data_IF_825865131174
#
_entry.id   IF_825865131174
#
_cell.length_a   1.000
_cell.length_b   1.000
_cell.length_c   1.000
_cell.angle_alpha   90.00
_cell.angle_beta   90.00
_cell.angle_gamma   90.00
#
_symmetry.space_group_name_H-M   'P 1'
#
loop_
_entity.id
_entity.type
_entity.pdbx_description
1 polymer ?
#
# COMPACT_ATOMS: atom_id res chain seq x y z
N UNK A 1 -20.75 5.88 12.40
CA UNK A 1 -20.14 6.08 13.25
C UNK A 1 -18.54 5.92 12.80
N UNK A 2 -17.72 5.45 12.14
CA UNK A 2 -16.02 6.08 11.06
C UNK A 2 -16.86 7.38 10.53
N UNK A 3 -17.42 7.77 9.86
CA UNK A 3 -17.68 8.65 8.84
C UNK A 3 -17.39 10.12 10.20
N UNK A 4 -18.98 9.95 11.23
CA UNK A 4 -18.35 10.71 12.52
C UNK A 4 -17.00 11.08 12.95
N UNK A 5 -16.41 10.20 13.54
CA UNK A 5 -15.01 9.88 14.19
C UNK A 5 -14.12 10.91 13.03
N UNK A 6 -14.27 10.41 11.61
CA UNK A 6 -13.11 11.21 10.91
C UNK A 6 -13.88 12.54 10.21
N UNK A 7 -14.62 13.15 10.51
CA UNK A 7 -15.32 14.28 10.41
C UNK A 7 -15.00 15.21 11.55
N UNK A 8 -14.21 14.62 12.69
CA UNK A 8 -13.57 15.34 14.21
C UNK A 8 -14.56 15.50 15.07
N UNK A 9 -15.52 14.73 14.55
CA UNK A 9 -16.27 14.29 15.71
C UNK A 9 -15.49 13.67 17.42
N UNK A 10 -15.53 14.51 18.41
CA UNK A 10 -14.96 13.31 19.77
C UNK A 10 -15.43 12.46 20.55
N UNK A 11 -15.41 11.43 20.54
CA UNK A 11 -16.26 9.88 20.83
C UNK A 11 -15.95 9.87 21.96
N UNK A 12 -15.18 10.97 22.45
CA UNK A 12 -15.06 11.04 24.11
C UNK A 12 -15.78 12.17 25.08
N UNK A 13 -16.37 13.08 23.78
CA UNK A 13 -17.62 13.85 24.64
C UNK A 13 -18.26 13.15 25.44
N UNK A 14 -19.05 13.91 26.42
CA UNK A 14 -19.80 13.73 27.19
C UNK A 14 -21.32 14.56 27.43
N UNK A 15 -22.41 13.47 27.02
CA UNK A 15 -23.61 13.96 26.89
C UNK A 15 -24.08 14.64 28.74
N UNK A 16 -25.05 15.02 28.66
CA UNK A 16 -25.74 15.54 29.60
C UNK A 16 -26.04 14.75 30.78
N UNK A 17 -25.90 13.27 30.55
CA UNK A 17 -26.30 12.44 31.52
C UNK A 17 -24.62 11.85 31.82
N UNK A 18 -23.38 12.28 31.20
CA UNK A 18 -22.38 11.76 31.31
C UNK A 18 -21.48 10.89 30.34
N UNK A 19 -22.79 10.59 29.45
CA UNK A 19 -22.56 9.46 28.65
C UNK A 19 -21.61 9.45 27.97
N UNK A 20 -20.47 8.90 27.43
CA UNK A 20 -19.92 8.75 25.89
C UNK A 20 -20.36 7.82 24.78
N UNK A 21 -20.32 8.36 23.34
CA UNK A 21 -20.72 7.63 22.43
C UNK A 21 -20.26 6.00 22.85
N UNK A 22 -19.46 5.72 23.64
CA UNK A 22 -19.12 4.18 23.78
C UNK A 22 -20.57 3.57 24.72
N UNK A 23 -21.04 4.57 25.60
CA UNK A 23 -21.82 4.44 27.06
C UNK A 23 -23.59 3.91 25.59
N UNK A 24 -23.59 5.13 25.11
CA UNK A 24 -24.71 5.01 24.25
C UNK A 24 -24.56 3.53 23.09
N UNK A 25 -23.70 3.17 22.22
CA UNK A 25 -23.40 2.36 21.58
C UNK A 25 -23.60 1.16 22.08
N UNK A 26 -22.85 0.60 23.36
CA UNK A 26 -23.39 -0.25 24.25
C UNK A 26 -24.63 -0.36 25.02
N UNK A 27 -25.59 0.55 25.15
CA UNK A 27 -27.28 0.76 25.43
C UNK A 27 -27.95 0.13 24.16
N UNK A 28 -27.35 0.72 22.84
CA UNK A 28 -28.37 -0.05 21.58
C UNK A 28 -27.62 -1.12 21.05
N UNK A 29 -26.45 -1.74 22.01
CA UNK A 29 -26.42 -3.24 21.75
C UNK A 29 -25.35 -3.20 19.81
N UNK A 30 -24.76 -2.27 19.55
CA UNK A 30 -24.57 -1.98 18.27
C UNK A 30 -22.77 -2.26 18.45
N UNK A 31 -22.63 -3.58 18.37
CA UNK A 31 -20.78 -4.22 17.73
C UNK A 31 -20.56 -3.75 16.91
N UNK A 32 -20.69 -2.85 15.93
CA UNK A 32 -19.72 -2.44 14.44
C UNK A 32 -19.25 -0.75 15.84
N UNK A 33 -20.65 -0.05 16.38
CA UNK A 33 -19.73 0.58 16.79
C UNK A 33 -19.03 1.15 17.73
N UNK A 34 -19.18 -0.18 19.05
CA UNK A 34 -18.50 -0.75 19.94
C UNK A 34 -16.76 -0.87 19.49
N UNK A 35 -16.66 -2.19 18.28
CA UNK A 35 -15.74 -1.97 17.74
C UNK A 35 -14.84 -0.78 17.30
N UNK A 36 -15.50 0.01 16.36
CA UNK A 36 -15.12 1.11 15.21
C UNK A 36 -14.71 1.88 17.36
N UNK A 37 -14.92 2.04 18.16
CA UNK A 37 -15.07 2.80 18.98
C UNK A 37 -13.77 2.72 20.08
N UNK A 38 -13.70 1.31 20.49
CA UNK A 38 -12.74 0.41 21.04
C UNK A 38 -11.18 0.28 20.47
N UNK A 39 -11.21 0.56 19.12
CA UNK A 39 -10.08 0.51 17.94
C UNK A 39 -9.49 2.06 18.20
N UNK A 40 -10.43 3.02 18.84
CA UNK A 40 -9.37 4.46 18.64
C UNK A 40 -8.75 4.42 19.69
N UNK A 41 -7.68 5.17 19.83
CA UNK A 41 -6.25 5.57 20.28
C UNK A 41 -6.59 6.14 21.78
N UNK A 42 -6.49 5.83 23.20
CA UNK A 42 -7.04 6.00 24.52
C UNK A 42 -8.43 6.25 24.49
N UNK A 43 -8.72 5.21 23.90
CA UNK A 43 -9.99 4.96 24.46
C UNK A 43 -10.77 4.18 26.18
N UNK A 44 -11.45 5.05 26.33
CA UNK A 44 -11.39 4.76 27.97
C UNK A 44 -12.98 3.45 28.53
N UNK A 45 -12.33 2.27 28.42
CA UNK A 45 -13.87 1.11 28.09
C UNK A 45 -14.40 1.15 30.13
N UNK A 46 -13.77 1.88 31.00
CA UNK A 46 -14.59 1.96 32.14
C UNK A 46 -14.68 3.19 33.02
N UNK A 47 -15.29 4.03 32.14
CA UNK A 47 -15.66 5.42 32.22
C UNK A 47 -17.33 5.43 32.54
N UNK A 48 -17.24 5.91 34.17
CA UNK A 48 -18.59 6.10 34.59
C UNK A 48 -19.49 7.07 34.02
N UNK A 49 -20.56 6.71 33.85
CA UNK A 49 -21.65 7.70 33.61
C UNK A 49 -21.97 8.55 34.92
N UNK A 50 -23.16 9.44 35.36
CA UNK A 50 -23.52 10.49 36.25
C UNK A 50 -24.06 9.53 37.24
N UNK A 51 -24.34 8.23 36.79
CA UNK A 51 -25.29 7.45 37.78
C UNK A 51 -24.46 5.99 38.23
N UNK A 52 -22.88 6.52 37.56
CA UNK A 52 -21.75 5.85 37.63
C UNK A 52 -22.17 4.11 37.65
N UNK A 53 -22.45 4.05 35.86
CA UNK A 53 -22.77 2.87 35.54
C UNK A 53 -21.54 2.83 33.91
N UNK A 54 -20.41 2.15 34.38
CA UNK A 54 -19.92 2.15 32.82
C UNK A 54 -20.87 1.40 31.52
N UNK A 55 -20.06 1.49 30.23
CA UNK A 55 -20.66 1.12 28.99
C UNK A 55 -20.85 -0.94 29.39
N UNK A 56 -19.65 -1.00 30.01
CA UNK A 56 -19.94 -2.62 30.39
C UNK A 56 -21.26 -3.30 31.01
N UNK A 57 -21.22 -2.39 32.09
CA UNK A 57 -22.39 -2.20 33.02
C UNK A 57 -24.08 -1.72 32.12
N UNK A 58 -23.87 -1.20 31.54
CA UNK A 58 -25.09 -0.69 30.22
C UNK A 58 -25.57 -2.19 29.69
N UNK A 59 -24.60 -2.18 28.83
CA UNK A 59 -24.76 -3.90 27.78
C UNK A 59 -24.89 -4.36 28.80
N UNK A 60 -24.83 -4.81 30.10
CA UNK A 60 -25.61 -5.92 30.84
C UNK A 60 -26.93 -5.80 31.48
N UNK A 61 -27.18 -4.76 31.34
CA UNK A 61 -28.32 -4.23 32.01
C UNK A 61 -29.19 -4.60 30.94
N UNK A 62 -28.69 -4.46 29.58
CA UNK A 62 -30.04 -4.80 28.30
C UNK A 62 -29.42 -5.91 27.76
N UNK A 63 -28.44 -6.94 27.88
CA UNK A 63 -28.06 -8.10 27.77
C UNK A 63 -28.08 -8.63 26.28
N UNK A 64 -26.98 -7.09 26.06
CA UNK A 64 -26.21 -7.18 24.87
C UNK A 64 -25.12 -8.17 24.61
N UNK A 65 -25.12 -9.67 24.80
CA UNK A 65 -24.22 -10.54 25.32
C UNK A 65 -23.31 -10.35 24.14
N UNK A 66 -23.11 -10.30 22.88
CA UNK A 66 -21.63 -10.16 21.57
C UNK A 66 -21.12 -8.73 22.03
N UNK A 67 -21.62 -7.48 22.48
CA UNK A 67 -21.14 -6.65 23.19
C UNK A 67 -20.21 -6.66 24.56
N UNK A 68 -21.27 -7.42 25.64
CA UNK A 68 -20.44 -7.75 26.60
C UNK A 68 -19.38 -8.88 26.70
N UNK A 69 -19.18 -9.85 25.80
CA UNK A 69 -18.14 -10.74 25.45
C UNK A 69 -16.90 -9.80 25.14
N UNK A 70 -17.10 -8.86 23.95
CA UNK A 70 -15.91 -7.94 23.21
C UNK A 70 -15.88 -7.25 24.35
N UNK A 71 -16.53 -6.30 25.26
CA UNK A 71 -15.83 -5.40 26.18
C UNK A 71 -14.67 -6.07 27.12
N UNK A 72 -15.55 -7.26 27.67
CA UNK A 72 -14.80 -7.92 28.55
C UNK A 72 -13.37 -8.17 27.94
N UNK A 73 -13.59 -8.55 27.11
CA UNK A 73 -12.13 -9.16 26.05
C UNK A 73 -11.09 -8.18 26.39
N UNK A 74 -11.55 -7.09 25.65
CA UNK A 74 -11.08 -5.60 25.45
C UNK A 74 -10.22 -5.13 26.95
N UNK A 75 -11.66 -5.37 28.30
CA UNK A 75 -10.77 -4.88 29.40
C UNK A 75 -9.75 -5.61 29.77
N UNK A 76 -10.03 -6.96 29.68
CA UNK A 76 -9.02 -8.19 30.26
C UNK A 76 -7.72 -7.52 29.46
N UNK A 77 -7.74 -7.00 28.32
CA UNK A 77 -6.69 -7.39 27.50
C UNK A 77 -6.14 -5.94 27.78
N UNK A 78 -6.29 -4.87 28.05
CA UNK A 78 -5.85 -3.54 28.39
C UNK A 78 -5.16 -3.52 30.04
N UNK A 79 -6.02 -4.28 31.03
CA UNK A 79 -5.17 -5.03 32.38
C UNK A 79 -4.39 -5.77 32.30
N UNK A 80 -4.27 -6.78 31.79
CA UNK A 80 -2.64 -7.59 31.48
C UNK A 80 -1.67 -6.37 31.44
N UNK A 81 -0.94 -6.74 32.67
CA UNK A 81 0.57 -6.10 33.29
C UNK A 81 1.52 -7.02 32.52
N UNK A 82 1.60 -7.92 31.59
CA UNK A 82 2.46 -8.63 30.45
C UNK A 82 2.01 -7.84 28.96
N UNK A 83 3.02 -7.20 28.58
CA UNK A 83 2.89 -6.26 27.16
C UNK A 83 2.71 -8.02 26.56
N UNK A 84 1.55 -8.00 25.91
CA UNK A 84 1.89 -9.12 24.87
C UNK A 84 2.95 -8.86 23.39
N UNK A 85 3.78 -9.54 23.95
CA UNK A 85 4.78 -10.15 22.91
C UNK A 85 4.64 -10.31 21.94
N UNK A 86 3.67 -10.01 20.93
CA UNK A 86 3.29 -10.50 19.52
C UNK A 86 4.71 -10.62 18.82
N UNK A 87 5.15 -11.52 18.96
CA UNK A 87 6.50 -11.94 18.72
C UNK A 87 6.92 -12.19 16.73
N UNK A 88 5.69 -12.66 16.44
CA UNK A 88 5.28 -12.90 14.96
C UNK A 88 4.60 -11.93 14.47
N UNK A 89 4.37 -10.38 15.07
CA UNK A 89 4.36 -9.26 14.44
C UNK A 89 5.74 -8.27 14.71
N UNK A 90 6.45 -8.87 15.59
CA UNK A 90 7.97 -8.57 15.66
C UNK A 90 8.52 -8.58 13.83
N UNK A 91 8.23 -9.81 14.41
CA UNK A 91 9.76 -10.69 13.44
C UNK A 91 8.70 -10.73 11.61
N UNK A 92 7.53 -10.66 11.21
CA UNK A 92 7.00 -10.41 10.22
C UNK A 92 5.55 -9.23 9.99
N UNK A 93 5.97 -8.62 10.99
CA UNK A 93 5.05 -7.42 10.59
C UNK A 93 3.42 -7.39 11.09
N UNK A 94 2.82 -6.61 11.57
CA UNK A 94 1.67 -6.46 12.16
C UNK A 94 0.77 -6.91 11.23
N UNK A 95 -0.66 -7.59 11.48
CA UNK A 95 -1.79 -7.54 10.63
C UNK A 95 -2.19 -6.75 9.34
N UNK A 96 -2.04 -6.62 7.87
CA UNK A 96 -1.81 -5.89 7.18
C UNK A 96 -1.36 -4.91 6.74
N UNK A 97 0.68 -5.39 7.60
CA UNK A 97 1.46 -4.70 7.12
C UNK A 97 2.68 -5.77 7.32
N UNK A 98 2.38 -6.76 6.25
CA UNK A 98 3.41 -7.84 6.29
C UNK A 98 4.46 -7.94 5.81
N UNK A 99 5.96 -8.07 7.01
CA UNK A 99 7.36 -8.31 5.83
C UNK A 99 7.80 -10.11 5.28
N UNK A 100 6.85 -10.60 5.40
CA UNK A 100 7.22 -11.95 4.87
C UNK A 100 7.46 -12.14 3.52
N UNK A 101 6.89 -11.01 2.70
CA UNK A 101 7.18 -11.12 1.08
C UNK A 101 8.86 -10.77 1.08
N UNK A 102 9.17 -10.03 1.33
CA UNK A 102 10.32 -9.17 1.35
C UNK A 102 11.62 -9.94 2.55
N UNK A 103 11.41 -10.42 3.69
CA UNK A 103 12.20 -11.17 4.16
C UNK A 103 12.33 -13.17 3.45
N UNK A 104 11.25 -13.44 3.12
CA UNK A 104 11.55 -14.47 1.54
C UNK A 104 12.31 -14.31 0.69
N UNK A 105 12.27 -12.87 -0.11
CA UNK A 105 12.94 -12.52 -0.86
C UNK A 105 14.34 -12.64 -0.81
N UNK A 106 14.86 -11.90 0.85
CA UNK A 106 16.18 -11.56 1.38
C UNK A 106 16.58 -12.55 1.37
N UNK A 107 15.81 -13.53 2.61
CA UNK A 107 16.60 -15.18 3.10
C UNK A 107 16.55 -15.63 1.80
N UNK A 108 16.19 -15.99 0.36
CA UNK A 108 16.02 -17.35 -0.32
C UNK A 108 17.20 -16.45 -1.55
N UNK A 109 17.45 -15.39 -1.75
CA UNK A 109 18.56 -14.33 -2.32
C UNK A 109 19.80 -14.66 -1.65
N UNK A 110 20.00 -14.83 -0.20
CA UNK A 110 21.12 -15.12 0.28
C UNK A 110 21.79 -16.08 1.13
N UNK A 111 20.93 -16.72 1.34
CA UNK A 111 20.93 -18.29 1.87
C UNK A 111 20.98 -19.48 1.01
N UNK A 112 20.35 -18.59 -0.36
CA UNK A 112 20.14 -19.75 -1.12
C UNK A 112 20.52 -19.38 -2.86
N UNK A 113 20.39 -18.17 -3.22
CA UNK A 113 20.46 -17.73 -4.64
C UNK A 113 22.15 -17.29 -5.02
N UNK A 114 22.85 -16.84 -4.11
CA UNK A 114 24.10 -16.58 -3.78
C UNK A 114 25.05 -17.52 -3.41
N UNK A 115 24.90 -18.02 -2.56
CA UNK A 115 25.91 -19.92 -2.41
C UNK A 115 26.03 -20.65 -2.99
N UNK A 116 24.55 -20.29 -4.60
CA UNK A 116 24.36 -21.24 -5.21
C UNK A 116 25.00 -20.93 -6.19
N UNK A 117 25.09 -19.20 -6.83
CA UNK A 117 26.25 -18.90 -7.79
C UNK A 117 27.55 -19.12 -7.34
N UNK A 118 27.85 -18.89 -6.36
CA UNK A 118 29.34 -18.65 -5.52
C UNK A 118 29.99 -19.95 -5.78
N UNK A 119 29.14 -21.18 -4.96
CA UNK A 119 29.76 -22.44 -4.94
C UNK A 119 29.56 -23.15 -6.27
N UNK A 120 28.45 -23.26 -6.94
CA UNK A 120 28.42 -24.61 -8.23
C UNK A 120 28.16 -23.62 -9.49
N UNK A 121 27.90 -22.42 -10.01
CA UNK A 121 27.88 -21.88 -11.02
C UNK A 121 29.33 -20.72 -11.44
N UNK A 122 29.49 -20.12 -10.50
CA UNK A 122 31.16 -19.04 -11.00
C UNK A 122 31.93 -20.14 -11.28
N UNK A 123 32.38 -20.91 -10.12
CA UNK A 123 34.04 -21.64 -10.20
C UNK A 123 33.41 -22.69 -11.78
N UNK A 124 32.22 -23.15 -12.18
CA UNK A 124 32.41 -23.99 -13.38
C UNK A 124 32.27 -23.19 -14.77
N UNK A 125 31.70 -22.09 -14.84
CA UNK A 125 31.02 -21.48 -16.03
C UNK A 125 31.95 -19.93 -16.00
N UNK A 126 33.41 -19.80 -14.95
CA UNK A 126 34.07 -18.47 -15.18
C UNK A 126 34.00 -18.16 -16.56
N UNK A 127 35.53 -18.98 -16.77
CA UNK A 127 36.00 -19.09 -18.08
C UNK A 127 35.37 -19.12 -19.73
N UNK A 128 34.05 -19.86 -19.55
CA UNK A 128 33.33 -19.85 -21.26
C UNK A 128 31.96 -18.38 -20.77
N UNK A 129 31.79 -18.27 -19.52
CA UNK A 129 31.36 -16.98 -19.58
C UNK A 129 31.42 -15.68 -19.42
N UNK A 130 32.84 -15.35 -19.15
CA UNK A 130 32.93 -14.12 -18.09
C UNK A 130 32.19 -13.26 -18.38
N UNK A 131 32.04 -12.55 -19.59
CA UNK A 131 31.50 -11.21 -20.04
C UNK A 131 29.91 -11.38 -19.05
N UNK A 132 29.21 -12.81 -19.20
CA UNK A 132 28.25 -12.77 -18.59
C UNK A 132 27.95 -12.51 -17.12
N UNK A 133 29.24 -13.40 -16.61
CA UNK A 133 29.37 -13.30 -14.83
C UNK A 133 29.43 -11.39 -14.58
N UNK A 134 30.00 -10.83 -15.44
CA UNK A 134 30.45 -9.02 -15.29
C UNK A 134 28.70 -8.37 -15.63
N UNK A 135 27.98 -8.78 -16.46
CA UNK A 135 26.96 -8.50 -16.53
C UNK A 135 26.08 -8.95 -15.80
N UNK A 136 26.31 -10.09 -14.98
CA UNK A 136 25.34 -10.55 -13.90
C UNK A 136 25.69 -9.70 -12.77
N UNK A 137 27.13 -9.24 -11.86
CA UNK A 137 27.64 -8.28 -11.14
C UNK A 137 26.84 -7.12 -11.43
N UNK A 138 26.98 -6.21 -11.81
CA UNK A 138 26.71 -4.69 -12.45
C UNK A 138 24.99 -4.92 -12.18
N UNK A 139 24.33 -6.25 -12.64
CA UNK A 139 23.25 -6.43 -12.57
C UNK A 139 22.57 -6.14 -10.92
N UNK A 140 23.22 -7.52 -10.40
CA UNK A 140 22.93 -6.91 -9.23
C UNK A 140 23.22 -5.44 -7.83
N UNK A 141 24.22 -5.09 -8.85
CA UNK A 141 24.78 -3.79 -7.45
C UNK A 141 23.60 -2.79 -8.15
N UNK A 142 23.20 -2.77 -9.04
CA UNK A 142 21.72 -2.25 -9.55
C UNK A 142 20.52 -2.70 -9.08
N UNK A 143 20.36 -3.64 -8.79
CA UNK A 143 18.91 -4.55 -8.19
C UNK A 143 19.18 -3.93 -6.89
N UNK A 144 20.35 -3.95 -5.95
CA UNK A 144 20.24 -3.73 -4.76
C UNK A 144 20.08 -2.56 -4.46
N UNK A 145 20.87 -1.61 -5.14
CA UNK A 145 20.92 0.19 -4.89
C UNK A 145 19.47 0.73 -5.15
N UNK A 146 18.78 0.02 -6.42
CA UNK A 146 17.46 0.22 -6.46
C UNK A 146 15.90 -0.06 -5.87
N UNK A 147 16.29 -1.26 -4.99
CA UNK A 147 15.37 -1.53 -3.72
C UNK A 147 15.67 -1.01 -2.57
N UNK A 148 16.70 -0.32 -2.54
CA UNK A 148 17.10 0.53 -1.02
C UNK A 148 16.40 1.76 -1.66
N UNK A 149 16.90 1.93 -2.66
CA UNK A 149 15.93 3.64 -2.88
C UNK A 149 14.27 3.53 -3.01
N UNK A 150 13.82 2.18 -3.84
CA UNK A 150 12.53 1.85 -3.36
C UNK A 150 11.99 2.13 -2.30
N UNK A 151 12.82 1.20 -1.53
CA UNK A 151 12.25 0.95 -0.02
C UNK A 151 12.03 2.20 1.02
N UNK A 152 13.06 2.72 0.75
CA UNK A 152 13.82 4.11 2.00
C UNK A 152 12.51 5.24 1.42
N UNK A 153 12.71 5.67 -0.25
CA UNK A 153 12.55 6.71 -0.41
C UNK A 153 10.85 7.07 -0.24
N UNK A 154 10.75 8.50 0.28
CA UNK A 154 9.61 8.63 0.78
C UNK A 154 8.58 8.85 -0.79
N UNK A 155 7.71 8.16 -0.92
CA UNK A 155 6.62 7.78 -2.23
C UNK A 155 6.35 9.09 -2.88
N UNK A 156 5.93 9.93 -2.02
CA UNK A 156 4.99 11.18 -2.18
C UNK A 156 4.07 11.49 -1.04
N UNK A 157 4.45 11.24 -0.02
CA UNK A 157 3.48 11.70 1.10
C UNK A 157 2.66 13.00 0.89
N UNK A 158 1.62 13.04 1.05
CA UNK A 158 0.71 14.47 0.71
C UNK A 158 0.85 14.50 2.58
N UNK A 159 0.37 16.31 2.33
CA UNK A 159 0.38 17.22 3.71
C UNK A 159 -0.70 16.52 4.49
N UNK A 160 -0.93 16.78 5.86
CA UNK A 160 -2.11 16.28 6.43
C UNK A 160 -2.54 18.01 7.41
N UNK A 161 -3.88 17.48 7.30
CA UNK A 161 -4.87 19.17 8.26
C UNK A 161 -4.56 19.96 7.45
N UNK A 162 -5.13 20.27 6.19
CA UNK A 162 -4.60 20.98 5.62
C UNK A 162 -6.58 22.45 5.38
N UNK A 163 -5.66 23.65 5.13
CA UNK A 163 -7.45 24.19 5.75
C UNK A 163 -8.27 24.24 4.49
N UNK A 164 -7.87 24.17 3.29
CA UNK A 164 -8.47 23.75 2.06
C UNK A 164 -9.87 22.36 2.18
N UNK A 165 -9.35 21.44 2.95
CA UNK A 165 -10.44 20.03 3.82
C UNK A 165 -11.02 20.86 4.55
N UNK A 166 -11.16 21.84 5.73
CA UNK A 166 -12.31 22.20 6.60
C UNK A 166 -12.93 23.45 5.51
N UNK A 167 -12.48 23.92 4.83
CA UNK A 167 -13.42 24.99 3.62
C UNK A 167 -14.33 23.83 3.03
N UNK A 168 -13.75 22.94 1.89
CA UNK A 168 -14.49 21.74 1.58
C UNK A 168 -15.57 21.17 2.53
N UNK A 169 -15.34 20.57 3.86
CA UNK A 169 -17.04 20.71 4.75
C UNK A 169 -17.80 21.50 4.94
N UNK A 170 -16.98 22.40 5.46
CA UNK A 170 -18.34 23.70 5.29
C UNK A 170 -18.76 24.34 4.34
N UNK A 171 -18.29 24.06 2.92
CA UNK A 171 -19.56 24.08 1.61
C UNK A 171 -20.39 22.55 1.88
N UNK A 172 -20.17 21.70 2.25
CA UNK A 172 -21.06 20.93 2.34
C UNK A 172 -22.47 21.63 2.65
N UNK A 173 -22.97 22.01 3.27
CA UNK A 173 -24.18 22.67 3.65
C UNK A 173 -24.53 23.24 2.05
N UNK A 174 -23.89 23.75 1.20
CA UNK A 174 -24.49 23.86 -0.24
C UNK A 174 -24.38 22.51 -1.69
N UNK A 175 -24.21 21.71 -1.01
CA UNK A 175 -24.23 20.29 -1.63
C UNK A 175 -25.32 20.34 -2.73
N UNK A 176 -26.55 20.78 -2.72
CA UNK A 176 -27.43 20.88 -3.75
C UNK A 176 -27.04 21.66 -5.11
N UNK A 177 -25.73 22.68 -5.16
CA UNK A 177 -25.70 23.35 -5.83
C UNK A 177 -24.59 22.68 -6.58
N UNK A 178 -24.29 21.81 -6.07
CA UNK A 178 -22.64 20.94 -6.73
C UNK A 178 -23.29 19.83 -7.46
N UNK A 179 -24.61 19.87 -7.59
CA UNK A 179 -25.09 18.38 -8.70
C UNK A 179 -24.63 19.04 -10.27
N UNK A 180 -25.08 20.37 -10.16
CA UNK A 180 -24.60 20.56 -11.59
C UNK A 180 -22.62 21.03 -11.81
N UNK A 181 -21.82 20.43 -10.95
CA UNK A 181 -20.09 20.36 -11.30
C UNK A 181 -19.48 19.88 -10.61
N UNK A 182 -18.14 19.91 -10.12
CA UNK A 182 -17.55 19.10 -9.62
C UNK A 182 -17.34 19.08 -8.19
N UNK A 183 -17.76 18.27 -7.76
CA UNK A 183 -18.01 17.47 -6.15
C UNK A 183 -17.02 17.75 -5.30
N UNK A 184 -16.35 18.50 -4.68
CA UNK A 184 -15.06 18.06 -4.05
C UNK A 184 -14.97 17.15 -2.58
N UNK A 185 -16.42 16.97 -2.13
CA UNK A 185 -16.58 15.86 -1.55
C UNK A 185 -16.05 14.19 -1.87
N UNK A 186 -16.03 13.97 -2.99
CA UNK A 186 -15.62 12.68 -3.57
C UNK A 186 -14.48 12.39 -3.49
N UNK A 187 -13.49 13.40 -3.09
CA UNK A 187 -12.15 13.35 -3.48
C UNK A 187 -11.13 13.93 -1.58
N UNK A 188 -11.93 13.85 -0.74
CA UNK A 188 -12.00 13.85 0.28
C UNK A 188 -10.76 12.69 1.58
N UNK A 189 -10.35 13.02 1.56
CA UNK A 189 -9.46 12.02 3.08
C UNK A 189 -9.62 12.12 4.38
N UNK A 190 -10.58 11.28 5.29
CA UNK A 190 -11.12 12.30 6.64
C UNK A 190 -9.94 12.17 7.25
N UNK A 191 -9.50 10.19 7.16
CA UNK A 191 -8.18 10.25 7.94
C UNK A 191 -6.82 11.31 7.94
N UNK A 192 -6.60 11.81 6.68
CA UNK A 192 -5.11 12.67 6.84
C UNK A 192 -5.66 13.86 6.58
N UNK A 193 -7.22 14.55 6.65
CA UNK A 193 -7.83 15.81 6.35
C UNK A 193 -7.31 16.70 5.30
N UNK A 194 -7.78 15.86 4.15
CA UNK A 194 -6.64 16.89 3.19
C UNK A 194 -7.90 16.41 1.59
N UNK A 195 -8.19 17.68 0.14
CA UNK A 195 -8.90 17.20 -0.35
C UNK A 195 -7.81 16.52 -1.26
N UNK A 196 -7.75 15.27 -2.29
CA UNK A 196 -6.76 14.64 -2.65
C UNK A 196 -6.71 15.14 -3.64
N UNK A 197 -5.74 15.16 -4.21
CA UNK A 197 -4.76 15.92 -5.23
C UNK A 197 -5.42 14.68 -6.85
N UNK A 198 -5.49 14.91 -7.74
CA UNK A 198 -5.47 14.00 -9.07
C UNK A 198 -4.91 12.85 -8.65
N UNK A 199 -4.69 11.55 -9.13
CA UNK A 199 -4.54 10.11 -9.03
C UNK A 199 -3.75 9.97 -7.63
N UNK A 200 -4.16 10.53 -6.65
CA UNK A 200 -3.64 10.52 -5.24
C UNK A 200 -4.79 9.72 -4.48
N UNK A 201 -3.92 8.46 -3.83
CA UNK A 201 -4.94 7.58 -2.92
C UNK A 201 -4.37 7.32 -1.87
N UNK A 202 -5.27 7.15 -0.50
CA UNK A 202 -4.97 7.06 1.06
C UNK A 202 -4.65 5.40 0.74
N UNK A 203 -3.57 5.21 1.13
CA UNK A 203 -3.19 3.87 1.45
C UNK A 203 -3.45 3.73 3.07
N UNK A 204 -4.08 2.91 3.32
CA UNK A 204 -4.63 2.33 4.59
C UNK A 204 -3.55 1.95 5.28
N UNK A 205 -2.37 1.12 4.48
CA UNK A 205 -1.03 0.51 4.91
C UNK A 205 -0.34 1.83 5.83
N UNK A 206 0.21 2.05 5.02
CA UNK A 206 0.87 3.74 5.07
C UNK A 206 0.66 4.58 5.85
N UNK A 207 -0.86 4.38 6.10
CA UNK A 207 -1.52 5.53 6.81
C UNK A 207 -1.73 7.13 6.24
N UNK A 208 -1.34 7.04 5.52
CA UNK A 208 -0.85 8.09 4.54
C UNK A 208 -1.70 8.63 2.77
N UNK A 209 -1.90 9.54 2.48
CA UNK A 209 -2.18 9.97 1.03
C UNK A 209 -1.20 9.71 0.38
N UNK A 210 -1.11 9.32 -1.11
CA UNK A 210 0.11 8.81 -1.72
C UNK A 210 -0.05 9.65 -3.02
N UNK A 211 1.00 10.79 -3.07
CA UNK A 211 0.58 11.44 -4.59
C UNK A 211 1.08 10.76 -5.79
N UNK A 212 0.30 10.40 -6.92
CA UNK A 212 -0.08 9.53 -7.86
C UNK A 212 0.67 7.60 -7.42
N UNK A 213 -0.35 7.29 -6.56
CA UNK A 213 -0.48 6.20 -6.38
C UNK A 213 -0.43 5.03 -7.35
N UNK A 214 0.29 3.99 -7.07
CA UNK A 214 0.29 3.44 -7.83
C UNK A 214 -0.30 1.62 -7.40
N UNK A 215 0.84 1.83 -5.90
CA UNK A 215 0.53 0.55 -5.28
C UNK A 215 1.17 0.51 -3.88
N UNK A 216 0.56 -0.50 -3.04
CA UNK A 216 1.69 -0.79 -1.86
C UNK A 216 2.50 -2.04 -1.94
N UNK A 217 3.38 -2.04 -1.86
CA UNK A 217 4.15 -3.28 -2.26
C UNK A 217 5.24 -3.93 -1.34
N UNK A 218 4.48 -5.34 -1.05
CA UNK A 218 4.92 -5.93 0.43
C UNK A 218 6.56 -6.38 0.14
N UNK A 219 7.02 -6.25 -1.37
CA UNK A 219 8.33 -6.48 -1.60
C UNK A 219 9.32 -5.57 -1.28
N UNK A 220 9.09 -4.21 -1.52
CA UNK A 220 9.86 -3.55 -0.81
C UNK A 220 9.68 -2.98 0.51
N UNK A 221 8.29 -3.16 1.11
CA UNK A 221 8.17 -3.09 2.66
C UNK A 221 7.45 -1.51 2.37
N UNK A 222 6.93 -0.71 1.25
CA UNK A 222 6.87 0.98 0.87
C UNK A 222 5.70 0.71 0.06
N UNK A 223 5.07 2.00 0.08
CA UNK A 223 4.11 2.29 -0.71
C UNK A 223 4.84 2.91 -1.90
N UNK A 224 4.57 2.51 -3.72
CA UNK A 224 5.50 2.71 -5.12
C UNK A 224 3.92 3.94 -5.24
N UNK A 225 4.60 5.24 -5.13
CA UNK A 225 3.89 6.27 -5.50
C UNK A 225 5.03 7.44 -6.58
N UNK A 226 4.28 8.60 -6.88
CA UNK A 226 5.13 9.24 -7.41
C UNK A 226 6.80 9.70 -7.48
N UNK A 227 7.20 9.69 -5.99
CA UNK A 227 8.94 10.03 -6.01
C UNK A 227 9.66 8.72 -6.03
N UNK A 228 9.18 7.56 -5.83
CA UNK A 228 9.91 6.14 -5.74
C UNK A 228 9.51 5.12 -6.73
N UNK A 229 8.20 5.46 -8.14
CA UNK A 229 8.12 4.66 -8.71
C UNK A 229 9.48 4.02 -9.81
N UNK A 230 9.99 4.97 -10.20
CA UNK A 230 10.95 5.21 -10.89
C UNK A 230 12.37 3.80 -10.69
N UNK A 231 12.46 3.76 -9.15
CA UNK A 231 13.57 2.93 -8.24
C UNK A 231 13.03 1.79 -8.29
N UNK A 232 11.77 1.61 -8.25
CA UNK A 232 10.86 0.69 -8.29
C UNK A 232 10.61 -0.37 -9.82
N UNK A 233 10.51 0.24 -10.58
CA UNK A 233 10.81 0.00 -12.13
C UNK A 233 12.41 -0.80 -12.56
N UNK A 234 13.42 -0.21 -12.04
CA UNK A 234 14.88 0.11 -12.34
C UNK A 234 14.84 -1.52 -11.33
N UNK A 235 14.44 -1.56 -10.04
CA UNK A 235 14.91 -2.79 -9.24
C UNK A 235 13.95 -4.45 -9.89
N UNK A 236 12.45 -3.78 -10.82
CA UNK A 236 11.79 -5.30 -11.52
C UNK A 236 12.52 -5.17 -12.08
N UNK A 237 13.28 -4.42 -13.54
CA UNK A 237 14.00 -4.71 -14.68
C UNK A 237 14.86 -5.49 -14.59
N UNK A 238 15.80 -5.30 -13.47
CA UNK A 238 17.33 -5.80 -13.03
C UNK A 238 16.90 -6.77 -12.59
N UNK A 239 16.31 -7.47 -11.31
CA UNK A 239 15.30 -8.92 -11.46
C UNK A 239 14.85 -9.79 -12.74
N UNK A 240 14.48 -8.60 -13.77
CA UNK A 240 14.20 -9.47 -14.68
C UNK A 240 15.13 -9.94 -15.56
N UNK A 241 16.19 -9.16 -15.88
CA UNK A 241 17.48 -9.55 -16.59
C UNK A 241 18.07 -10.59 -15.74
N UNK A 242 18.51 -10.42 -14.41
CA UNK A 242 19.34 -11.58 -13.45
C UNK A 242 18.82 -12.47 -13.83
N UNK A 243 16.87 -12.39 -13.54
CA UNK A 243 16.29 -14.22 -13.82
C UNK A 243 16.58 -14.84 -14.46
N UNK A 244 16.94 -13.97 -16.16
CA UNK A 244 17.40 -14.38 -17.29
C UNK A 244 18.84 -15.44 -17.43
N UNK A 245 19.59 -14.27 -17.31
CA UNK A 245 20.50 -14.83 -16.96
C UNK A 245 21.41 -15.94 -15.67
N UNK A 246 20.29 -16.04 -14.51
CA UNK A 246 20.13 -17.42 -14.17
C UNK A 246 20.34 -18.76 -14.53
N UNK A 247 18.84 -18.30 -15.16
CA UNK A 247 18.03 -19.68 -16.00
C UNK A 247 19.44 -19.98 -17.06
N UNK A 248 19.73 -18.97 -17.64
CA UNK A 248 20.83 -19.30 -18.79
C UNK A 248 21.91 -19.96 -17.90
N UNK A 249 22.44 -19.45 -16.58
CA UNK A 249 23.60 -20.21 -16.30
C UNK A 249 23.24 -21.61 -15.95
N UNK A 250 21.75 -21.84 -15.23
CA UNK A 250 21.38 -23.13 -14.83
C UNK A 250 21.03 -24.22 -16.24
N UNK A 251 20.78 -24.04 -17.27
CA UNK A 251 20.82 -24.12 -18.18
C UNK A 251 22.29 -24.64 -19.20
N UNK A 252 23.07 -23.81 -18.72
CA UNK A 252 25.12 -24.36 -19.56
C UNK A 252 24.83 -25.52 -18.41
N UNK A 253 25.37 -25.37 -17.28
CA UNK A 253 25.78 -26.04 -16.33
C UNK A 253 24.98 -27.66 -16.89
N UNK A 254 23.67 -27.60 -16.80
CA UNK A 254 22.91 -28.76 -16.95
C UNK A 254 22.67 -29.73 -18.47
N UNK A 255 23.35 -28.95 -19.36
CA UNK A 255 23.80 -29.30 -20.54
C UNK A 255 25.02 -30.25 -20.76
N UNK A 256 26.50 -29.50 -19.35
CA UNK A 256 27.46 -30.23 -19.47
C UNK A 256 27.50 -31.50 -18.71
N UNK A 257 26.78 -31.13 -17.18
CA UNK A 257 26.98 -31.92 -16.42
C UNK A 257 25.38 -32.29 -15.55
N UNK A 258 24.64 -33.04 -15.18
CA UNK A 258 23.83 -33.17 -14.04
C UNK A 258 23.47 -33.19 -12.95
N UNK A 259 23.34 -31.86 -12.11
CA UNK A 259 23.37 -31.83 -10.91
C UNK A 259 22.18 -31.56 -10.51
N UNK A 260 21.50 -32.42 -9.37
CA UNK A 260 20.45 -32.32 -8.40
C UNK A 260 20.03 -30.70 -7.97
N UNK A 261 21.17 -30.30 -7.48
CA UNK A 261 21.13 -29.05 -6.70
C UNK A 261 20.59 -27.77 -7.68
N UNK A 262 21.63 -27.87 -8.77
CA UNK A 262 21.55 -26.97 -9.99
C UNK A 262 20.17 -26.91 -10.73
N UNK A 263 19.23 -28.53 -10.77
CA UNK A 263 17.66 -28.77 -10.87
C UNK A 263 17.31 -28.18 -10.24
N UNK A 264 16.86 -28.12 -9.00
CA UNK A 264 15.96 -27.50 -7.92
C UNK A 264 16.07 -25.79 -8.23
N UNK A 265 17.62 -25.20 -8.09
CA UNK A 265 17.45 -23.77 -8.67
C UNK A 265 16.90 -23.41 -9.49
N UNK A 266 17.20 -24.36 -11.07
CA UNK A 266 16.90 -24.05 -12.54
C UNK A 266 15.18 -23.85 -12.31
N UNK A 267 14.54 -25.11 -11.05
CA UNK A 267 13.02 -24.94 -11.05
C UNK A 267 12.78 -24.07 -10.75
N UNK A 268 12.84 -23.57 -9.57
CA UNK A 268 12.91 -22.21 -8.74
C UNK A 268 13.14 -20.74 -9.05
N UNK A 269 14.14 -21.06 -9.80
CA UNK A 269 14.35 -19.78 -11.36
C UNK A 269 13.76 -19.44 -11.91
N UNK A 270 13.39 -20.24 -12.66
CA UNK A 270 11.95 -20.30 -13.48
C UNK A 270 10.63 -19.83 -13.22
N UNK A 271 10.14 -20.61 -12.12
CA UNK A 271 8.79 -19.95 -11.37
C UNK A 271 9.47 -18.63 -11.08
N UNK A 272 10.90 -18.18 -10.50
CA UNK A 272 10.47 -16.17 -10.20
C UNK A 272 10.60 -15.87 -11.63
N UNK A 273 10.95 -16.00 -12.59
CA UNK A 273 11.22 -15.64 -13.90
C UNK A 273 10.06 -15.40 -14.78
N UNK A 274 9.16 -16.15 -14.73
CA UNK A 274 7.80 -16.19 -15.01
C UNK A 274 7.07 -15.06 -14.12
N UNK A 275 7.08 -15.15 -12.61
CA UNK A 275 6.67 -14.12 -12.38
C UNK A 275 6.85 -12.45 -12.17
N UNK A 276 8.53 -12.37 -12.53
CA UNK A 276 9.02 -11.13 -12.71
C UNK A 276 8.73 -10.85 -14.01
N UNK A 277 8.47 -11.90 -15.24
CA UNK A 277 8.46 -11.51 -16.51
C UNK A 277 6.69 -10.64 -16.30
N UNK A 278 5.81 -11.13 -15.86
CA UNK A 278 4.54 -11.05 -15.84
C UNK A 278 4.54 -9.48 -15.08
N UNK A 279 5.11 -9.13 -14.42
CA UNK A 279 5.09 -7.50 -13.39
C UNK A 279 6.48 -6.47 -14.20
N UNK A 280 7.14 -6.93 -15.02
CA UNK A 280 8.16 -6.22 -15.75
C UNK A 280 7.25 -5.39 -16.84
N UNK A 281 6.73 -6.85 -17.75
CA UNK A 281 5.79 -6.42 -18.52
C UNK A 281 4.37 -5.35 -18.39
N UNK A 282 3.94 -5.69 -17.05
CA UNK A 282 2.99 -4.96 -16.88
C UNK A 282 3.40 -3.42 -16.46
N UNK A 283 4.87 -3.17 -15.95
CA UNK A 283 5.41 -2.20 -15.35
C UNK A 283 5.50 -0.98 -16.73
N UNK A 284 5.77 -1.80 -17.24
CA UNK A 284 6.57 -1.02 -18.82
C UNK A 284 5.53 -1.11 -19.50
N UNK A 285 4.45 -1.76 -19.80
CA UNK A 285 2.81 -0.93 -20.60
C UNK A 285 2.63 0.05 -19.33
N UNK A 286 2.79 0.07 -18.29
CA UNK A 286 1.73 1.35 -17.16
C UNK A 286 3.04 2.42 -17.77
N UNK A 287 4.48 2.32 -17.63
CA UNK A 287 5.18 3.35 -17.95
C UNK A 287 4.72 4.09 -19.51
N UNK A 288 4.44 3.26 -20.33
CA UNK A 288 4.36 3.15 -22.02
C UNK A 288 3.13 4.19 -22.10
N UNK A 289 2.12 3.86 -21.64
CA UNK A 289 0.53 4.72 -21.57
C UNK A 289 0.75 5.45 -20.25
N UNK A 290 1.25 5.78 -19.31
CA UNK A 290 1.39 6.86 -18.45
C UNK A 290 -0.23 6.34 -17.20
N UNK A 291 0.07 4.87 -17.17
CA UNK A 291 -1.16 4.81 -16.23
C UNK A 291 -0.54 4.24 -14.93
N UNK A 292 -0.86 4.70 -13.65
CA UNK A 292 -0.29 3.44 -12.86
C UNK A 292 -1.60 2.17 -12.47
N UNK A 293 -1.14 1.14 -12.03
CA UNK A 293 -1.75 0.38 -11.85
C UNK A 293 -3.36 0.07 -11.30
N UNK A 294 -2.71 1.02 -10.03
CA UNK A 294 -3.90 1.24 -9.11
C UNK A 294 -5.41 2.14 -10.07
N UNK A 295 -4.81 2.80 -11.04
CA UNK A 295 -5.90 3.22 -12.29
C UNK A 295 -6.43 2.04 -13.29
N UNK A 296 -5.39 1.88 -13.24
CA UNK A 296 -5.83 0.57 -14.43
C UNK A 296 -6.78 -0.48 -13.97
N UNK A 297 -6.28 -1.04 -12.51
CA UNK A 297 -7.41 -2.63 -12.07
C UNK A 297 -8.91 -1.36 -11.44
N UNK A 298 -8.82 -0.21 -11.51
CA UNK A 298 -9.58 0.82 -10.56
C UNK A 298 -10.72 1.34 -12.10
N UNK A 299 -9.91 1.29 -13.07
CA UNK A 299 -10.61 2.36 -13.95
C UNK A 299 -12.16 2.76 -14.26
N UNK A 300 -13.29 1.62 -14.39
CA UNK A 300 -14.40 2.39 -13.86
C UNK A 300 -14.92 3.38 -13.12
N UNK A 301 -13.76 3.43 -11.78
CA UNK A 301 -14.18 4.66 -10.77
C UNK A 301 -13.78 5.50 -10.94
N UNK A 302 -12.64 6.19 -12.02
CA UNK A 302 -12.43 7.34 -12.52
C UNK A 302 -13.13 7.82 -13.76
N UNK A 303 -13.69 8.99 -12.76
CA UNK A 303 -14.32 9.74 -14.29
C UNK A 303 -13.48 9.98 -15.30
N UNK A 304 -12.11 10.70 -14.60
CA UNK A 304 -11.19 11.73 -15.40
C UNK A 304 -10.09 10.31 -16.31
N UNK A 305 -11.05 9.36 -16.39
CA UNK A 305 -10.62 8.25 -17.34
C UNK A 305 -11.52 7.50 -18.30
N UNK A 306 -12.22 8.45 -18.25
CA UNK A 306 -13.21 8.02 -19.44
C UNK A 306 -13.70 9.35 -20.32
N UNK A 307 -14.21 9.19 -21.31
CA UNK A 307 -14.49 10.24 -22.52
C UNK A 307 -16.04 10.30 -22.60
N UNK A 308 -16.46 11.65 -23.36
CA UNK A 308 -17.59 12.16 -22.97
C UNK A 308 -18.67 11.06 -23.39
N UNK A 309 -18.46 9.74 -24.18
CA UNK A 309 -19.27 8.64 -23.73
C UNK A 309 -19.16 7.84 -22.96
N UNK A 310 -18.82 7.66 -22.09
CA UNK A 310 -18.04 7.01 -20.61
C UNK A 310 -17.29 5.96 -20.82
N UNK A 311 -16.48 5.58 -22.23
CA UNK A 311 -15.47 4.70 -22.54
C UNK A 311 -14.27 5.33 -22.14
N UNK A 312 -13.76 4.30 -21.78
CA UNK A 312 -12.17 4.36 -21.31
C UNK A 312 -11.52 5.18 -22.39
N UNK A 313 -10.77 6.08 -21.99
CA UNK A 313 -9.82 7.50 -22.38
C UNK A 313 -8.77 7.87 -21.21
N UNK A 314 -7.69 7.63 -21.71
CA UNK A 314 -6.58 7.98 -20.95
C UNK A 314 -5.76 9.29 -21.11
N UNK A 315 -6.26 10.67 -20.43
CA UNK A 315 -5.83 11.67 -20.96
C UNK A 315 -4.02 11.95 -19.82
N UNK A 316 -3.60 11.20 -19.60
CA UNK A 316 -2.54 11.39 -19.05
C UNK A 316 -1.28 10.33 -20.41
N UNK A 317 -2.07 9.60 -21.31
CA UNK A 317 -0.91 9.12 -22.60
C UNK A 317 -0.73 10.15 -23.61
N UNK A 318 0.66 10.58 -24.01
CA UNK A 318 1.22 11.52 -24.78
C UNK A 318 2.16 10.50 -25.72
N UNK A 319 2.01 9.24 -25.72
CA UNK A 319 2.49 8.05 -26.11
C UNK A 319 4.18 7.85 -26.09
N UNK A 320 4.93 7.29 -26.07
CA UNK A 320 5.63 6.29 -25.10
C UNK A 320 6.69 7.23 -24.75
N UNK A 321 7.38 7.45 -25.49
CA UNK A 321 8.77 8.64 -25.57
C UNK A 321 8.29 9.63 -24.43
N UNK A 322 7.31 10.54 -24.77
CA UNK A 322 6.73 11.16 -23.68
C UNK A 322 6.72 10.78 -22.64
N UNK A 323 5.93 9.95 -22.62
CA UNK A 323 5.72 9.16 -21.08
C UNK A 323 6.22 8.54 -20.39
N UNK A 324 7.56 8.12 -20.83
CA UNK A 324 8.65 7.05 -20.27
C UNK A 324 9.28 9.00 -19.55
N UNK A 325 9.26 10.32 -20.66
CA UNK A 325 10.10 10.76 -20.25
C UNK A 325 9.17 11.99 -18.85
N UNK A 326 7.98 11.67 -18.86
CA UNK A 326 6.86 11.85 -17.63
C UNK A 326 7.31 10.62 -15.90
N UNK A 327 7.43 9.81 -16.36
CA UNK A 327 7.85 8.67 -15.39
C UNK A 327 8.91 9.21 -14.72
N UNK A 328 9.93 8.99 -15.53
CA UNK A 328 11.11 9.63 -15.25
C UNK A 328 11.35 11.40 -14.66
N UNK A 329 10.28 11.70 -14.68
CA UNK A 329 10.37 13.02 -13.68
C UNK A 329 11.43 14.19 -14.36
N UNK A 330 11.87 13.52 -16.23
CA UNK A 330 11.88 14.60 -17.25
C UNK A 330 11.10 16.06 -17.62
N UNK A 331 10.19 15.58 -17.10
CA UNK A 331 8.74 16.99 -17.96
C UNK A 331 8.11 17.23 -16.48
N UNK A 332 7.70 18.70 -16.50
CA UNK A 332 6.32 19.07 -15.77
C UNK A 332 5.23 17.72 -15.58
N UNK A 333 4.71 17.89 -14.60
CA UNK A 333 3.37 16.99 -14.48
C UNK A 333 2.45 17.79 -14.66
N UNK A 334 1.02 17.37 -15.20
CA UNK A 334 -0.23 17.29 -15.45
C UNK A 334 -0.85 17.90 -14.43
N UNK A 335 -1.16 19.29 -14.29
CA UNK A 335 -2.28 19.66 -13.32
C UNK A 335 -3.58 19.33 -14.00
N UNK A 336 -4.43 19.61 -12.64
CA UNK A 336 -6.08 19.63 -12.79
C UNK A 336 -7.08 20.32 -14.24
N UNK A 337 -5.94 21.63 -13.91
CA UNK A 337 -6.42 22.58 -15.12
C UNK A 337 -5.78 21.53 -16.66
N UNK A 338 -4.52 21.28 -16.52
CA UNK A 338 -4.25 20.94 -18.32
C UNK A 338 -4.72 20.05 -18.17
N UNK A 339 -5.37 18.85 -16.85
CA UNK A 339 -6.50 17.58 -18.14
C UNK A 339 -7.96 17.82 -18.28
N UNK A 340 -8.24 19.24 -17.84
CA UNK A 340 -9.43 19.77 -18.37
C UNK A 340 -9.42 20.15 -19.61
N UNK A 341 -8.17 21.21 -19.96
CA UNK A 341 -8.19 21.70 -21.16
C UNK A 341 -7.67 20.20 -22.21
N UNK A 342 -7.65 19.55 -21.89
CA UNK A 342 -7.63 18.08 -22.77
C UNK A 342 -8.47 17.65 -23.23
N UNK A 343 -9.47 17.78 -22.12
CA UNK A 343 -10.55 16.80 -22.34
C UNK A 343 -11.65 17.52 -23.50
N UNK A 344 -11.61 18.64 -23.11
CA UNK A 344 -12.14 19.37 -24.32
C UNK A 344 -11.63 19.58 -25.83
#
# INVERSE_FOLDING_TARGET
MRLLIYSGFNPRQRDNYGQTSLHLSCINGNLTSVKELCEQDGAELDLKDKNGKTPLMLASGRKHQDVIEYLRRQIKSKNSFIPKLDLLSIAFGPPGNSKVAILFFMVNVSCWGYPMYIIKCLPYTWYDLMVLHIIFFILNIVMWFSLFHASTTDPGYLPRNVPEYDLAIKQVAHFDEWKQGENPLSRLCHTCRLVKPLRSKHCRVCNRCIKVFDHHCPYIYNCVGYKNRQWFFIFVWSMFLLAMCTDFFAYYILSEEFDWAICIGAIEAGIATIGVTAVTSMMTFHMTSNITSNERINQKRYNYLKDGKGAFYNPFDKGPVSNFRDFFHMKRELTEKDVEILSL
#
